data_IF_538033038505
#
_entry.id   IF_538033038505
#
_cell.length_a   1.000
_cell.length_b   1.000
_cell.length_c   1.000
_cell.angle_alpha   90.00
_cell.angle_beta   90.00
_cell.angle_gamma   90.00
#
_symmetry.space_group_name_H-M   'P 1'
#
loop_
_entity.id
_entity.type
_entity.pdbx_description
1 polymer ?
#
# COMPACT_ATOMS: atom_id res chain seq x y z
N UNK A 1 17.65 -13.28 -26.86
CA UNK A 1 16.53 -12.97 -26.26
C UNK A 1 15.95 -12.20 -25.77
N UNK A 2 17.31 -11.21 -25.13
CA UNK A 2 16.77 -10.03 -24.14
C UNK A 2 16.14 -8.69 -25.22
N UNK A 3 16.83 -8.53 -26.42
CA UNK A 3 16.06 -7.59 -27.34
C UNK A 3 15.21 -7.46 -27.66
N UNK A 4 14.20 -8.52 -28.03
CA UNK A 4 12.87 -8.66 -28.13
C UNK A 4 11.55 -8.08 -27.33
N UNK A 5 12.15 -8.48 -26.00
CA UNK A 5 10.95 -8.30 -24.93
C UNK A 5 11.63 -6.53 -24.27
N UNK A 6 12.75 -6.20 -24.34
CA UNK A 6 12.99 -4.48 -24.37
C UNK A 6 12.14 -4.05 -25.44
N UNK A 7 12.24 -4.43 -26.68
CA UNK A 7 11.46 -4.06 -27.81
C UNK A 7 10.26 -3.63 -27.98
N UNK A 8 9.63 -5.17 -27.24
CA UNK A 8 7.63 -5.23 -27.05
C UNK A 8 7.65 -3.78 -26.24
N UNK A 9 8.58 -3.96 -24.93
CA UNK A 9 7.90 -2.93 -24.17
C UNK A 9 8.04 -1.78 -24.33
N UNK A 10 8.95 -0.99 -25.00
CA UNK A 10 9.51 -0.12 -25.34
C UNK A 10 8.19 0.91 -26.80
N UNK A 11 7.03 -0.26 -26.87
CA UNK A 11 6.31 -0.32 -28.29
C UNK A 11 4.84 -0.15 -27.62
N UNK A 12 4.51 -0.52 -26.19
CA UNK A 12 3.10 -0.40 -25.89
C UNK A 12 3.76 0.49 -25.19
N UNK A 13 3.49 1.68 -24.95
CA UNK A 13 3.30 3.28 -24.16
C UNK A 13 3.16 3.04 -22.74
N UNK A 14 2.17 1.74 -22.89
CA UNK A 14 1.39 1.68 -21.58
C UNK A 14 2.39 1.33 -20.17
N UNK A 15 3.35 0.23 -21.25
CA UNK A 15 4.22 -0.71 -20.02
C UNK A 15 5.80 0.06 -20.27
N UNK A 16 5.84 1.42 -21.52
CA UNK A 16 7.00 1.51 -21.47
C UNK A 16 7.43 2.65 -20.13
N UNK A 17 6.42 2.90 -19.57
CA UNK A 17 6.58 3.68 -18.03
C UNK A 17 6.88 2.66 -16.82
N UNK A 18 6.83 1.39 -17.13
CA UNK A 18 7.42 0.31 -15.84
C UNK A 18 9.14 -0.05 -16.54
N UNK A 19 9.81 -0.52 -15.57
CA UNK A 19 10.51 -1.47 -15.34
C UNK A 19 10.73 -2.78 -14.70
N UNK A 20 9.83 -3.90 -15.35
CA UNK A 20 9.90 -4.90 -15.25
C UNK A 20 10.71 -5.96 -15.03
N UNK A 21 10.77 -7.00 -14.32
CA UNK A 21 11.49 -8.01 -14.28
C UNK A 21 11.32 -8.91 -15.74
N UNK A 22 12.01 -9.97 -15.96
CA UNK A 22 11.65 -10.72 -17.23
C UNK A 22 10.08 -11.44 -17.51
N UNK A 23 9.56 -11.47 -16.72
CA UNK A 23 8.22 -11.92 -16.84
C UNK A 23 6.84 -11.05 -16.20
N UNK A 24 6.09 -10.35 -16.77
CA UNK A 24 5.06 -9.88 -15.91
C UNK A 24 4.20 -10.85 -15.96
N UNK A 25 3.81 -10.95 -14.52
CA UNK A 25 2.63 -11.79 -13.77
C UNK A 25 1.16 -11.24 -14.41
N UNK A 26 0.78 -9.72 -14.35
CA UNK A 26 -0.11 -9.46 -14.88
C UNK A 26 -0.07 -7.47 -14.85
N UNK A 27 -0.50 -7.43 -15.42
CA UNK A 27 -0.23 -5.69 -15.68
C UNK A 27 -2.39 -5.18 -15.85
N UNK A 28 -2.16 -4.68 -14.65
CA UNK A 28 -3.97 -4.10 -13.90
C UNK A 28 -3.94 -2.87 -14.53
N UNK A 29 -4.57 -2.55 -15.58
CA UNK A 29 -5.68 -1.33 -15.93
C UNK A 29 -6.83 -1.57 -15.48
N UNK A 30 -6.96 0.03 -14.74
CA UNK A 30 -8.01 -0.21 -13.99
C UNK A 30 -9.44 0.82 -14.99
N UNK A 31 -9.10 0.85 -16.06
CA UNK A 31 -9.85 1.52 -16.76
C UNK A 31 -10.95 0.32 -17.59
N UNK A 32 -10.20 -0.98 -17.40
CA UNK A 32 -10.70 -2.02 -17.86
C UNK A 32 -11.33 -2.82 -16.87
N UNK A 33 -11.32 -2.66 -15.25
CA UNK A 33 -12.05 -2.79 -14.15
C UNK A 33 -11.32 -3.05 -13.24
N UNK A 34 -11.60 -3.84 -11.91
CA UNK A 34 -11.11 -3.76 -10.74
C UNK A 34 -9.77 -5.30 -10.58
N UNK A 35 -9.67 -6.16 -11.58
CA UNK A 35 -8.90 -6.91 -11.62
C UNK A 35 -8.35 -7.54 -10.82
N UNK A 36 -9.49 -8.03 -10.31
CA UNK A 36 -9.19 -8.82 -8.59
C UNK A 36 -9.14 -8.46 -7.24
N UNK A 37 -8.34 -6.97 -7.70
CA UNK A 37 -8.23 -6.20 -6.14
C UNK A 37 -9.82 -5.96 -5.08
N UNK A 38 -9.63 -6.60 -4.30
CA UNK A 38 -10.95 -5.96 -3.08
C UNK A 38 -10.20 -5.69 -2.19
N UNK A 39 -11.25 -5.70 -1.27
CA UNK A 39 -11.16 -5.46 0.62
C UNK A 39 -10.29 -6.71 0.72
N UNK A 40 -9.62 -6.40 2.06
CA UNK A 40 -9.14 -7.45 2.83
C UNK A 40 -10.54 -7.84 3.94
N UNK A 41 -11.21 -8.78 3.93
CA UNK A 41 -12.17 -8.77 4.99
C UNK A 41 -11.60 -10.20 5.76
N UNK A 42 -12.13 -9.96 6.88
CA UNK A 42 -11.60 -10.64 7.92
C UNK A 42 -12.25 -12.23 8.15
N UNK A 43 -11.21 -13.31 8.07
CA UNK A 43 -11.69 -14.77 8.60
C UNK A 43 -12.77 -14.41 9.64
N UNK A 44 -14.21 -15.49 9.20
CA UNK A 44 -15.34 -15.73 9.77
C UNK A 44 -14.91 -17.19 10.55
N UNK A 45 -15.98 -17.67 11.51
CA UNK A 45 -16.68 -18.86 11.73
C UNK A 45 -17.92 -18.92 11.20
N UNK A 46 -18.36 -18.69 10.24
CA UNK A 46 -18.77 -18.67 9.98
C UNK A 46 -20.64 -18.06 10.18
N UNK A 47 -19.83 -17.23 11.61
CA UNK A 47 -20.64 -15.70 11.93
C UNK A 47 -20.02 -14.64 12.14
N UNK A 48 -20.87 -14.07 11.01
CA UNK A 48 -20.04 -12.41 11.02
C UNK A 48 -20.17 -11.30 11.54
N UNK A 49 -20.97 -11.82 12.82
CA UNK A 49 -20.69 -10.93 13.92
C UNK A 49 -19.19 -11.48 14.59
N UNK A 50 -18.89 -12.21 14.21
CA UNK A 50 -17.39 -12.55 14.95
C UNK A 50 -16.45 -11.81 13.45
N UNK A 51 -16.94 -11.08 12.36
CA UNK A 51 -15.90 -10.51 11.70
C UNK A 51 -14.91 -9.28 12.87
N UNK A 52 -14.11 -9.54 12.83
CA UNK A 52 -12.90 -8.68 13.85
C UNK A 52 -12.97 -7.22 13.80
N UNK A 53 -13.41 -6.72 14.17
CA UNK A 53 -14.18 -5.35 14.55
C UNK A 53 -13.10 -4.50 13.73
N UNK A 54 -12.28 -4.29 13.76
CA UNK A 54 -11.09 -3.58 11.95
C UNK A 54 -11.25 -4.31 10.53
N UNK A 55 -11.27 -5.26 10.96
CA UNK A 55 -11.33 -5.65 9.36
C UNK A 55 -13.13 -5.76 8.96
N UNK A 56 -14.27 -5.97 9.74
CA UNK A 56 -15.30 -5.14 9.60
C UNK A 56 -15.68 -4.39 9.07
N UNK A 57 -15.03 -3.28 9.23
CA UNK A 57 -15.21 -1.70 8.71
C UNK A 57 -13.91 -1.49 7.67
N UNK A 58 -13.34 -2.22 7.41
CA UNK A 58 -12.25 -1.54 6.40
C UNK A 58 -13.45 -1.44 4.65
N UNK A 59 -12.69 -0.61 3.78
CA UNK A 59 -13.95 0.06 2.96
C UNK A 59 -13.49 -0.71 1.57
N UNK A 60 -14.04 -1.28 1.05
CA UNK A 60 -13.91 -1.90 -0.58
C UNK A 60 -13.09 -1.05 -1.64
N UNK A 61 -12.46 -1.31 -1.95
CA UNK A 61 -11.59 -0.45 -3.87
C UNK A 61 -12.64 -0.13 -4.29
N UNK A 62 -12.06 0.83 -4.96
CA UNK A 62 -13.61 2.07 -5.87
C UNK A 62 -12.71 1.95 -6.98
N UNK A 63 -13.28 1.83 -8.02
CA UNK A 63 -12.90 2.58 -9.50
C UNK A 63 -12.97 4.05 -9.36
N UNK A 64 -11.94 4.83 -9.06
CA UNK A 64 -12.63 6.72 -9.22
C UNK A 64 -11.87 6.97 -10.73
N UNK A 65 -12.47 7.98 -11.07
CA UNK A 65 -11.77 8.99 -12.07
C UNK A 65 -11.64 10.25 -11.44
N UNK A 66 -10.55 10.36 -10.19
CA UNK A 66 -10.06 11.47 -9.05
C UNK A 66 -11.31 12.50 -8.95
N UNK A 67 -12.08 12.17 -8.77
CA UNK A 67 -13.18 13.32 -8.77
C UNK A 67 -13.01 14.55 -7.21
N UNK A 68 -12.78 15.47 -7.77
CA UNK A 68 -12.82 16.51 -6.55
C UNK A 68 -13.76 17.60 -7.11
N UNK A 69 -14.60 18.40 -6.46
CA UNK A 69 -15.93 19.60 -6.32
C UNK A 69 -15.40 20.62 -7.03
N UNK A 70 -14.39 21.05 -7.34
CA UNK A 70 -13.77 22.32 -8.23
C UNK A 70 -12.80 22.18 -9.83
N UNK A 71 -12.29 20.75 -9.76
CA UNK A 71 -12.00 20.79 -11.21
C UNK A 71 -12.65 19.25 -11.88
N UNK A 72 -13.55 18.99 -11.12
CA UNK A 72 -14.42 18.08 -11.65
C UNK A 72 -13.99 16.26 -11.82
N UNK A 73 -12.95 15.87 -12.64
CA UNK A 73 -12.21 15.19 -13.03
C UNK A 73 -10.86 15.08 -13.23
N UNK A 74 -10.08 14.19 -12.56
CA UNK A 74 -8.81 14.57 -12.82
C UNK A 74 -8.46 13.36 -13.69
N UNK A 75 -8.63 12.32 -13.98
CA UNK A 75 -8.07 11.10 -14.20
C UNK A 75 -7.29 10.51 -14.10
N UNK A 76 -6.69 9.19 -14.24
CA UNK A 76 -5.79 8.67 -13.99
C UNK A 76 -4.31 9.01 -14.79
N UNK A 77 -3.30 8.18 -14.83
CA UNK A 77 -2.06 8.64 -16.07
C UNK A 77 -2.49 8.44 -16.89
N UNK A 78 -2.69 7.32 -17.31
CA UNK A 78 -2.83 7.17 -18.98
C UNK A 78 -4.33 6.74 -19.41
N UNK A 79 -5.54 7.44 -18.84
CA UNK A 79 -6.89 7.09 -18.59
C UNK A 79 -7.75 7.55 -17.58
N UNK A 80 -9.01 7.13 -17.40
CA UNK A 80 -9.99 7.87 -16.95
C UNK A 80 -10.03 7.42 -15.41
N UNK A 81 -9.83 5.58 -14.99
CA UNK A 81 -10.16 5.02 -13.71
C UNK A 81 -8.77 4.80 -12.91
N UNK A 82 -8.60 5.09 -11.65
CA UNK A 82 -7.71 4.54 -11.09
C UNK A 82 -8.51 4.03 -9.91
N UNK A 83 -7.78 3.17 -9.41
CA UNK A 83 -8.08 2.23 -8.34
C UNK A 83 -7.65 2.83 -6.44
N UNK A 84 -8.80 3.33 -5.97
CA UNK A 84 -9.32 4.23 -4.67
C UNK A 84 -9.53 3.27 -3.88
N UNK A 85 -8.91 4.26 -2.93
CA UNK A 85 -8.57 3.37 -1.29
C UNK A 85 -8.82 4.81 -0.55
N UNK A 86 -10.29 4.34 0.09
CA UNK A 86 -10.87 5.69 1.16
C UNK A 86 -10.67 5.14 2.76
N UNK A 87 -10.19 5.83 3.33
CA UNK A 87 -10.86 6.17 4.96
C UNK A 87 -12.35 6.81 5.05
N UNK A 88 -12.78 6.35 6.29
CA UNK A 88 -13.77 7.14 6.92
C UNK A 88 -12.95 8.66 7.70
N UNK A 89 -14.15 9.52 7.50
CA UNK A 89 -13.66 10.72 8.52
C UNK A 89 -13.48 10.69 9.94
N UNK A 90 -13.03 9.54 10.14
CA UNK A 90 -12.63 8.98 11.66
C UNK A 90 -11.49 8.91 11.95
N UNK A 91 -10.48 9.16 13.12
CA UNK A 91 -9.33 9.42 13.68
C UNK A 91 -8.68 7.87 13.96
N UNK A 92 -7.83 7.22 13.08
CA UNK A 92 -7.11 6.05 13.44
C UNK A 92 -8.28 4.95 12.36
N UNK A 93 -9.03 5.06 11.71
CA UNK A 93 -9.65 4.34 10.13
C UNK A 93 -8.81 4.01 9.11
N UNK A 94 -8.65 2.85 8.91
CA UNK A 94 -7.63 2.59 7.77
C UNK A 94 -8.56 1.83 6.93
N UNK A 95 -8.22 1.79 5.20
CA UNK A 95 -8.82 1.16 4.08
C UNK A 95 -7.34 0.22 3.57
N UNK A 96 -7.78 -0.88 3.45
CA UNK A 96 -6.84 -2.11 3.14
C UNK A 96 -7.57 -2.93 1.68
N UNK A 97 -6.59 -2.97 0.80
CA UNK A 97 -6.57 -3.76 -0.60
C UNK A 97 -6.32 -4.79 -0.10
N UNK A 98 -6.60 -6.13 -1.04
CA UNK A 98 -6.00 -7.22 -1.53
C UNK A 98 -6.04 -7.72 -2.43
N UNK A 99 -4.45 -8.46 -3.39
CA UNK A 99 -5.07 -9.12 -4.31
C UNK A 99 -4.14 -10.05 -4.16
N UNK A 100 -4.72 -11.75 -4.35
CA UNK A 100 -4.14 -12.68 -3.73
C UNK A 100 -3.73 -13.85 -5.37
N UNK A 101 -2.74 -14.35 -4.93
CA UNK A 101 -2.22 -15.46 -6.09
C UNK A 101 -1.72 -16.06 -5.63
N UNK A 102 -1.26 -17.14 -6.08
CA UNK A 102 -0.52 -18.72 -6.05
C UNK A 102 0.72 -18.40 -6.89
N UNK A 103 1.97 -18.46 -5.85
CA UNK A 103 3.09 -18.26 -6.74
C UNK A 103 3.28 -19.64 -7.65
N UNK A 104 4.14 -19.83 -8.92
CA UNK A 104 4.49 -20.93 -9.49
C UNK A 104 5.79 -21.72 -9.42
N UNK A 105 6.85 -20.53 -8.81
CA UNK A 105 7.96 -20.78 -8.09
C UNK A 105 8.74 -19.60 -7.19
N UNK A 106 9.32 -20.19 -6.39
CA UNK A 106 9.78 -18.83 -5.47
C UNK A 106 11.33 -18.19 -6.46
N UNK A 107 11.68 -16.56 -6.04
CA UNK A 107 12.67 -15.70 -6.78
C UNK A 107 11.81 -14.37 -6.65
N UNK A 108 12.30 -13.74 -7.42
CA UNK A 108 12.27 -12.00 -7.01
C UNK A 108 10.88 -11.95 -7.65
N UNK A 109 10.33 -11.38 -6.59
CA UNK A 109 8.44 -10.57 -7.03
C UNK A 109 8.91 -9.19 -7.10
N UNK A 110 8.73 -8.44 -8.43
CA UNK A 110 8.37 -7.04 -8.25
C UNK A 110 7.33 -6.39 -8.60
N UNK A 111 6.64 -4.92 -7.31
CA UNK A 111 5.15 -4.65 -7.96
C UNK A 111 5.65 -3.06 -8.33
N UNK A 112 4.99 -2.64 -9.58
CA UNK A 112 5.11 -1.29 -9.84
C UNK A 112 4.03 -0.47 -9.92
N UNK A 113 3.56 0.74 -9.95
CA UNK A 113 2.65 1.42 -10.31
C UNK A 113 3.09 3.21 -10.03
N UNK A 114 2.35 3.62 -10.57
CA UNK A 114 1.68 5.13 -10.19
C UNK A 114 0.62 5.46 -9.39
N UNK A 115 0.92 5.69 -8.32
CA UNK A 115 0.64 6.57 -7.34
C UNK A 115 0.21 8.05 -6.80
N UNK A 116 -1.22 8.07 -6.32
CA UNK A 116 -1.22 9.49 -5.51
C UNK A 116 -1.61 9.48 -4.19
N UNK A 117 -2.26 10.51 -3.36
CA UNK A 117 -2.46 10.41 -1.85
C UNK A 117 -2.89 11.78 -1.65
N UNK A 118 -3.96 11.90 -1.17
CA UNK A 118 -4.05 13.00 -0.64
C UNK A 118 -5.56 13.44 0.62
N UNK A 119 -5.44 13.93 1.05
CA UNK A 119 -6.49 14.18 2.29
C UNK A 119 -8.03 14.26 1.27
N UNK A 120 -9.09 14.55 1.78
CA UNK A 120 -10.07 15.41 1.26
C UNK A 120 -10.16 16.53 1.24
N UNK A 121 -10.57 17.66 0.28
CA UNK A 121 -10.29 18.80 0.81
C UNK A 121 -11.45 19.51 1.66
N UNK A 122 -10.81 19.94 2.98
CA UNK A 122 -11.82 20.28 3.59
C UNK A 122 -11.99 22.10 3.42
N UNK A 123 -13.44 22.26 4.19
CA UNK A 123 -13.28 23.85 4.22
C UNK A 123 -13.92 24.17 6.04
N UNK A 124 -13.70 23.47 6.46
CA UNK A 124 -13.85 23.05 7.95
C UNK A 124 -12.76 24.12 9.24
N UNK A 125 -13.09 25.70 9.47
CA UNK A 125 -11.66 25.88 10.02
C UNK A 125 -11.75 25.73 11.47
N UNK A 126 -12.87 24.36 12.04
CA UNK A 126 -12.62 23.87 13.10
C UNK A 126 -11.35 22.99 13.24
N UNK A 127 -11.22 22.40 12.23
CA UNK A 127 -9.77 21.60 12.14
C UNK A 127 -8.49 21.58 11.95
N UNK A 128 -7.67 22.15 13.13
CA UNK A 128 -6.51 22.76 13.53
C UNK A 128 -5.59 21.80 12.89
N UNK A 129 -4.79 22.67 12.37
CA UNK A 129 -3.25 22.15 11.61
C UNK A 129 -2.20 22.88 12.25
N UNK A 130 -1.13 22.34 12.52
CA UNK A 130 0.49 22.60 12.28
C UNK A 130 0.50 23.52 11.69
N UNK A 131 0.05 23.93 10.83
CA UNK A 131 0.80 24.99 9.72
C UNK A 131 -0.75 26.20 8.93
N UNK A 132 -0.81 27.11 8.84
CA UNK A 132 -1.57 27.58 8.20
C UNK A 132 -0.97 28.08 6.54
N UNK A 133 -2.20 28.41 5.59
CA UNK A 133 -1.70 28.43 4.39
C UNK A 133 -0.80 29.25 4.37
N UNK A 134 0.11 29.46 3.46
CA UNK A 134 0.70 30.27 2.69
C UNK A 134 1.13 30.60 1.13
N UNK A 135 0.20 29.95 0.44
CA UNK A 135 0.56 29.64 -1.27
C UNK A 135 1.35 28.90 -1.64
N UNK A 136 2.56 28.66 -0.77
CA UNK A 136 3.08 27.20 -0.88
C UNK A 136 3.09 26.05 0.00
N UNK A 137 2.33 25.83 0.97
CA UNK A 137 1.90 24.73 1.71
C UNK A 137 0.34 25.52 2.07
N UNK A 138 -0.56 23.96 1.97
CA UNK A 138 -2.03 23.87 2.15
C UNK A 138 -2.06 22.65 3.49
N UNK A 139 -3.04 23.53 4.38
CA UNK A 139 -3.13 22.74 5.68
C UNK A 139 -3.58 21.16 5.26
N UNK A 140 -4.33 20.92 4.69
CA UNK A 140 -4.92 19.59 4.25
C UNK A 140 -3.33 18.63 3.64
N UNK A 141 -2.19 18.83 3.15
CA UNK A 141 -1.24 18.08 3.51
C UNK A 141 -0.90 17.53 4.68
N UNK A 142 -0.97 18.18 5.91
CA UNK A 142 -1.00 17.76 6.96
C UNK A 142 -2.17 16.99 7.46
N UNK A 143 -3.49 16.93 6.84
CA UNK A 143 -4.40 16.02 7.42
C UNK A 143 -4.14 14.65 6.90
N UNK A 144 -3.24 14.38 5.80
CA UNK A 144 -2.72 12.49 5.58
C UNK A 144 -2.19 12.35 6.61
N UNK A 145 -2.71 11.08 6.87
CA UNK A 145 -1.83 10.42 8.08
C UNK A 145 -0.77 9.31 7.43
N UNK A 146 -0.81 7.80 6.61
CA UNK A 146 -0.56 7.34 6.03
C UNK A 146 -0.73 6.44 5.09
N UNK A 147 0.22 5.83 4.26
CA UNK A 147 -0.32 4.71 3.40
C UNK A 147 0.43 3.96 3.81
N UNK A 148 0.35 2.33 3.08
CA UNK A 148 1.40 0.98 3.42
C UNK A 148 1.68 -0.03 1.64
N UNK A 149 2.44 -0.75 2.07
CA UNK A 149 2.39 -1.42 0.61
C UNK A 149 2.88 -2.55 1.82
N UNK A 150 2.25 -4.32 1.11
CA UNK A 150 2.70 -5.08 1.74
C UNK A 150 2.75 -6.19 0.97
N UNK A 151 3.18 -7.72 1.56
CA UNK A 151 2.81 -8.51 0.81
C UNK A 151 2.56 -9.67 2.04
N UNK A 152 1.93 -10.39 1.84
CA UNK A 152 1.46 -11.89 2.70
C UNK A 152 1.77 -13.27 1.89
N UNK A 153 2.63 -13.56 2.13
CA UNK A 153 3.47 -14.59 1.43
C UNK A 153 3.93 -16.00 2.04
N UNK A 154 3.21 -17.02 1.71
CA UNK A 154 3.70 -18.62 2.72
C UNK A 154 4.48 -19.43 1.35
N UNK A 155 5.27 -20.10 1.85
CA UNK A 155 6.09 -20.38 1.07
C UNK A 155 5.90 -21.77 0.74
N UNK A 156 4.80 -22.76 1.56
CA UNK A 156 4.68 -24.51 0.84
C UNK A 156 3.80 -25.03 1.67
N UNK A 157 3.14 -26.57 1.79
CA UNK A 157 2.93 -26.95 2.51
C UNK A 157 3.87 -27.02 4.13
N UNK A 158 4.74 -27.10 3.77
CA UNK A 158 5.52 -26.50 5.46
C UNK A 158 5.35 -25.09 6.35
N UNK A 159 4.36 -24.50 5.40
CA UNK A 159 3.93 -23.17 6.08
C UNK A 159 4.22 -22.06 6.88
N UNK A 160 5.68 -22.00 6.24
CA UNK A 160 6.81 -20.94 6.58
C UNK A 160 5.52 -19.39 6.00
N UNK A 161 5.37 -18.84 6.96
CA UNK A 161 4.83 -17.46 6.29
C UNK A 161 6.04 -16.02 6.70
N UNK A 162 5.62 -14.99 5.24
CA UNK A 162 6.21 -14.25 6.03
C UNK A 162 5.68 -12.72 5.44
N UNK A 163 6.22 -11.76 6.08
CA UNK A 163 5.14 -10.51 5.46
C UNK A 163 5.81 -9.35 5.71
N UNK A 164 6.21 -9.07 4.49
CA UNK A 164 6.85 -7.79 4.22
C UNK A 164 5.97 -6.70 4.16
N UNK A 165 6.53 -5.34 4.89
CA UNK A 165 5.25 -3.98 4.82
C UNK A 165 6.49 -2.80 5.38
N UNK A 166 5.77 -1.93 4.79
CA UNK A 166 6.66 -1.19 4.15
C UNK A 166 5.39 0.49 4.21
N UNK A 167 5.58 1.42 4.97
CA UNK A 167 4.73 2.37 5.36
C UNK A 167 6.12 4.12 4.96
N UNK A 168 4.69 4.34 4.15
CA UNK A 168 5.02 5.88 4.20
C UNK A 168 3.97 6.53 5.21
N UNK A 169 4.82 7.36 6.03
CA UNK A 169 4.05 8.04 7.14
C UNK A 169 4.09 9.48 6.73
N UNK A 170 2.99 10.21 6.33
CA UNK A 170 2.96 11.35 6.34
C UNK A 170 2.92 12.34 7.19
N UNK A 171 2.00 11.85 7.83
CA UNK A 171 1.95 12.99 9.45
C UNK A 171 1.45 11.98 10.80
N UNK A 172 2.05 12.34 11.75
CA UNK A 172 1.72 11.94 13.15
C UNK A 172 0.78 11.60 13.23
N UNK A 173 -0.02 11.21 14.88
CA UNK A 173 -0.94 11.73 15.22
C UNK A 173 -1.67 12.82 15.60
N UNK A 174 -0.58 14.41 15.87
CA UNK A 174 -0.78 15.15 16.25
C UNK A 174 -0.92 16.59 14.57
N UNK A 175 -1.19 15.46 13.59
CA UNK A 175 -0.73 16.54 12.48
C UNK A 175 0.63 16.49 11.77
N UNK A 176 1.65 16.82 12.82
CA UNK A 176 2.89 16.75 12.00
C UNK A 176 3.53 16.30 11.12
N UNK A 177 4.04 17.19 10.06
CA UNK A 177 5.10 15.77 9.05
C UNK A 177 5.97 15.29 9.72
N UNK A 178 5.94 14.03 8.83
CA UNK A 178 6.87 12.96 9.42
C UNK A 178 7.68 12.64 7.91
N UNK A 179 6.79 12.67 6.93
CA UNK A 179 7.59 12.35 5.87
C UNK A 179 8.65 11.48 6.07
N UNK A 180 8.58 10.27 6.17
CA UNK A 180 8.96 8.95 6.42
C UNK A 180 8.69 7.47 5.92
N UNK A 181 9.49 6.98 5.24
CA UNK A 181 9.53 5.32 5.08
C UNK A 181 9.47 4.47 6.58
N UNK A 182 8.81 3.63 6.44
CA UNK A 182 9.31 2.80 7.66
C UNK A 182 9.19 1.52 7.63
N UNK A 183 9.75 0.75 7.98
CA UNK A 183 9.45 -1.16 8.30
C UNK A 183 9.13 -1.27 9.42
N UNK A 184 8.18 -2.56 9.61
CA UNK A 184 7.53 -3.46 10.73
C UNK A 184 9.01 -4.12 11.57
N UNK A 185 9.03 -3.81 12.87
CA UNK A 185 9.85 -4.70 13.42
C UNK A 185 9.29 -5.93 14.51
N UNK A 186 7.64 -6.08 14.39
CA UNK A 186 7.09 -7.08 14.92
C UNK A 186 5.92 -8.03 14.24
N UNK A 187 5.74 -8.60 14.26
CA UNK A 187 4.86 -9.53 13.40
C UNK A 187 3.21 -9.02 13.15
N UNK A 188 2.42 -8.96 12.30
CA UNK A 188 0.98 -8.93 12.32
C UNK A 188 0.38 -10.27 13.03
N UNK A 189 -0.25 -9.56 13.78
CA UNK A 189 -0.85 -10.73 14.81
C UNK A 189 -2.08 -11.04 14.03
N UNK A 190 -2.21 -12.61 13.77
CA UNK A 190 -2.98 -13.51 12.86
C UNK A 190 -4.31 -14.01 13.83
N UNK A 191 -5.71 -14.24 13.23
CA UNK A 191 -6.31 -14.84 13.37
C UNK A 191 -6.37 -16.06 14.74
N UNK A 192 -5.21 -16.86 13.90
CA UNK A 192 -4.71 -18.45 14.96
C UNK A 192 -4.25 -17.43 15.91
N UNK A 193 -2.94 -16.36 15.83
CA UNK A 193 -2.59 -16.43 17.10
C UNK A 193 -3.57 -15.77 17.99
N UNK A 194 -4.23 -14.86 18.12
CA UNK A 194 -5.71 -14.72 19.33
C UNK A 194 -6.37 -15.55 19.60
N UNK A 195 -6.88 -16.60 18.41
CA UNK A 195 -7.43 -17.37 19.19
C UNK A 195 -6.60 -18.44 20.54
N UNK A 196 -5.37 -18.40 20.29
CA UNK A 196 -4.14 -18.71 20.94
C UNK A 196 -3.70 -17.38 22.17
N UNK A 197 -4.86 -16.81 22.49
CA UNK A 197 -4.89 -15.78 23.82
C UNK A 197 -3.66 -14.50 23.44
N UNK A 198 -3.78 -14.10 22.04
CA UNK A 198 -3.03 -12.42 21.81
C UNK A 198 -4.22 -11.76 21.66
N UNK A 199 -3.92 -10.50 22.33
CA UNK A 199 -4.53 -9.35 22.42
C UNK A 199 -4.69 -8.93 20.86
N UNK A 200 -6.16 -8.20 20.55
CA UNK A 200 -6.13 -7.48 19.35
C UNK A 200 -5.21 -6.04 19.07
N UNK A 201 -4.12 -5.92 18.00
CA UNK A 201 -3.38 -4.89 17.89
C UNK A 201 -3.97 -3.30 17.72
N UNK A 202 -3.56 -2.88 18.13
CA UNK A 202 -3.86 -1.21 17.81
C UNK A 202 -3.54 -0.71 16.62
N UNK A 203 -2.24 -1.62 15.81
CA UNK A 203 -1.93 -1.35 14.67
C UNK A 203 -2.28 -2.67 13.81
N UNK A 204 -2.67 -3.53 12.46
CA UNK A 204 -2.82 -3.83 11.91
C UNK A 204 -1.47 -4.73 11.83
N UNK A 205 -0.75 -4.10 11.33
CA UNK A 205 0.78 -4.49 11.07
C UNK A 205 1.48 -5.39 12.20
N UNK A 206 1.74 -4.88 13.21
CA UNK A 206 2.53 -4.59 14.56
C UNK A 206 1.91 -5.31 15.00
N UNK A 207 2.43 -5.90 16.46
CA UNK A 207 2.02 -5.92 17.88
C UNK A 207 1.51 -5.26 18.70
N UNK A 208 2.54 -3.74 18.02
CA UNK A 208 2.41 -2.35 19.04
C UNK A 208 2.49 -1.53 17.82
N UNK A 209 1.69 -0.86 18.52
CA UNK A 209 1.81 0.49 17.36
C UNK A 209 3.02 1.46 16.83
N UNK A 210 3.90 1.24 17.98
CA UNK A 210 5.41 1.98 17.95
C UNK A 210 6.35 0.77 17.43
N UNK A 211 6.04 -0.33 16.90
CA UNK A 211 7.12 -1.28 16.28
C UNK A 211 7.50 -0.98 14.81
N UNK A 212 7.84 0.26 14.66
CA UNK A 212 8.57 0.55 13.33
C UNK A 212 9.79 1.11 13.58
N UNK A 213 10.84 1.00 12.51
CA UNK A 213 12.19 1.48 12.40
C UNK A 213 12.10 2.43 11.04
N UNK A 214 12.57 3.01 10.81
CA UNK A 214 13.16 4.28 9.90
C UNK A 214 13.48 3.43 8.47
N UNK A 215 13.24 2.95 7.59
CA UNK A 215 14.02 2.06 6.47
C UNK A 215 15.56 3.58 6.21
N UNK A 216 16.48 3.09 5.60
CA UNK A 216 17.57 3.58 5.67
C UNK A 216 17.24 4.63 4.53
N UNK A 217 18.18 6.21 4.48
CA UNK A 217 17.50 6.59 3.15
C UNK A 217 16.34 7.16 2.72
N UNK A 218 15.11 6.34 3.94
CA UNK A 218 13.80 6.76 3.48
C UNK A 218 13.05 8.09 4.38
N UNK A 219 14.20 8.84 4.66
CA UNK A 219 13.18 10.15 4.90
C UNK A 219 13.51 11.39 4.24
N UNK A 220 12.20 11.70 3.35
CA UNK A 220 12.02 12.83 2.12
C UNK A 220 10.58 12.72 1.91
N UNK A 221 10.37 14.21 1.69
CA UNK A 221 8.57 14.86 1.01
C UNK A 221 8.67 13.62 -0.30
N UNK A 222 7.54 13.51 -0.46
CA UNK A 222 6.63 13.66 -1.77
C UNK A 222 5.89 15.03 -1.75
N UNK A 223 6.03 14.85 -3.17
CA UNK A 223 5.29 15.80 -3.62
C UNK A 223 3.99 16.17 -3.42
N UNK A 224 3.58 16.95 -2.49
CA UNK A 224 2.18 17.42 -2.32
C UNK A 224 2.01 18.81 -3.25
N UNK A 225 0.74 18.54 -3.34
CA UNK A 225 0.17 19.80 -4.49
C UNK A 225 -0.13 20.94 -3.58
N UNK A 226 0.04 22.34 -3.74
CA UNK A 226 -0.19 23.45 -3.19
C UNK A 226 -2.05 23.99 -2.88
N UNK A 227 -2.49 23.37 -3.82
CA UNK A 227 -3.71 22.82 -3.91
C UNK A 227 -4.71 22.06 -3.38
N UNK A 228 -6.05 21.67 -2.81
CA UNK A 228 -6.45 20.96 -2.01
C UNK A 228 -7.00 20.00 -3.02
N UNK A 229 -7.32 20.46 -4.20
CA UNK A 229 -7.92 19.35 -5.44
C UNK A 229 -7.14 19.03 -6.25
N UNK A 230 -5.77 19.21 -6.56
CA UNK A 230 -4.81 18.56 -7.63
C UNK A 230 -3.96 17.48 -6.88
N UNK A 231 -4.32 16.73 -7.72
CA UNK A 231 -2.77 15.82 -7.41
C UNK A 231 -1.70 15.31 -8.04
N UNK A 232 -0.68 14.64 -7.43
CA UNK A 232 0.50 14.18 -8.40
C UNK A 232 0.60 12.95 -8.28
N UNK A 233 1.33 12.43 -9.80
CA UNK A 233 1.79 10.65 -9.27
C UNK A 233 3.33 10.77 -9.54
N UNK A 234 3.02 9.39 -8.82
CA UNK A 234 5.29 8.88 -8.21
C UNK A 234 4.72 7.57 -8.76
N UNK A 235 6.30 7.54 -9.30
CA UNK A 235 6.32 6.47 -9.54
C UNK A 235 7.05 5.05 -8.34
N UNK A 236 6.19 4.09 -8.16
CA UNK A 236 6.62 3.66 -7.48
C UNK A 236 7.04 1.79 -7.64
N UNK A 237 7.99 1.22 -7.47
CA UNK A 237 8.84 0.06 -7.75
C UNK A 237 9.41 -0.37 -6.62
N UNK A 238 9.19 -1.42 -6.13
CA UNK A 238 9.03 -2.48 -5.32
C UNK A 238 9.28 -3.91 -5.03
N UNK A 239 10.47 -4.71 -4.62
CA UNK A 239 11.03 -5.62 -4.82
C UNK A 239 11.25 -6.32 -3.92
N UNK A 240 10.81 -8.07 -3.81
CA UNK A 240 11.06 -8.66 -2.39
C UNK A 240 11.53 -10.47 -3.00
N UNK A 241 11.92 -10.80 -2.08
CA UNK A 241 12.05 -12.00 -2.40
C UNK A 241 11.93 -13.24 -1.71
N UNK A 242 10.88 -14.17 -2.67
CA UNK A 242 10.36 -15.28 -2.01
C UNK A 242 11.29 -16.00 -1.49
N UNK A 243 12.40 -16.37 -1.89
CA UNK A 243 13.36 -17.52 -1.85
C UNK A 243 14.31 -17.42 -0.54
N UNK A 244 14.73 -15.95 -0.28
CA UNK A 244 15.31 -15.16 0.43
C UNK A 244 14.45 -14.66 1.70
N UNK A 245 12.75 -14.72 1.56
CA UNK A 245 12.07 -14.14 2.76
C UNK A 245 12.10 -13.21 2.95
N UNK A 246 12.81 -12.09 2.06
CA UNK A 246 13.09 -10.61 2.53
C UNK A 246 12.63 -9.56 1.16
N UNK A 247 12.55 -8.11 1.93
CA UNK A 247 12.61 -7.36 1.24
C UNK A 247 14.25 -7.11 0.25
N UNK A 248 13.99 -6.59 -0.95
CA UNK A 248 15.39 -6.18 -1.90
C UNK A 248 15.41 -4.67 -2.02
N UNK A 249 14.35 -4.32 -2.90
CA UNK A 249 14.82 -2.83 -2.99
C UNK A 249 13.03 -1.92 -2.88
N UNK A 250 13.13 -0.87 -2.63
CA UNK A 250 12.09 0.30 -2.98
C UNK A 250 12.41 1.16 -3.83
N UNK A 251 12.00 1.81 -4.63
CA UNK A 251 11.99 2.95 -5.39
C UNK A 251 11.32 3.95 -5.38
N UNK A 252 11.09 5.04 -5.68
CA UNK A 252 9.90 6.13 -5.38
C UNK A 252 10.60 7.39 -6.07
N UNK A 253 9.65 7.13 -7.38
CA UNK A 253 10.62 8.25 -8.47
C UNK A 253 12.04 7.98 -8.74
N UNK A 254 12.83 8.96 -8.54
CA UNK A 254 14.54 8.67 -8.41
C UNK A 254 15.21 8.16 -7.36
N UNK A 255 14.64 7.97 -6.35
CA UNK A 255 15.31 7.68 -4.91
C UNK A 255 15.03 6.02 -4.98
N UNK A 256 16.15 5.22 -4.52
CA UNK A 256 16.26 4.06 -4.75
C UNK A 256 16.65 3.82 -3.21
N UNK A 257 15.92 3.14 -2.55
CA UNK A 257 16.61 2.28 -1.19
C UNK A 257 16.91 1.13 -1.30
N UNK A 258 17.86 0.17 -0.65
CA UNK A 258 18.46 -0.96 -0.27
C UNK A 258 17.98 -1.55 0.82
N UNK A 259 16.79 -2.28 0.52
CA UNK A 259 16.13 -2.83 1.73
C UNK A 259 16.57 -4.44 2.39
N UNK A 260 17.84 -4.74 1.52
CA UNK A 260 18.12 -5.99 1.81
C UNK A 260 18.86 -6.65 3.38
N UNK A 261 19.26 -5.04 3.97
CA UNK A 261 19.42 -6.12 5.53
C UNK A 261 18.70 -5.63 6.33
N UNK A 262 17.40 -5.11 6.18
CA UNK A 262 15.57 -4.92 6.89
C UNK A 262 15.30 -6.39 7.33
N UNK A 263 15.27 -6.74 8.52
CA UNK A 263 15.02 -8.44 9.14
C UNK A 263 13.03 -8.23 8.49
N UNK A 264 12.69 -9.50 7.86
CA UNK A 264 11.69 -9.35 7.98
C UNK A 264 11.51 -10.40 8.69
N UNK A 265 10.46 -10.26 10.29
CA UNK A 265 9.88 -10.62 11.27
C UNK A 265 9.17 -12.54 11.18
N UNK A 266 9.70 -13.11 11.51
CA UNK A 266 9.29 -14.62 10.97
C UNK A 266 8.02 -15.17 12.11
N UNK A 267 7.22 -15.62 11.40
CA UNK A 267 6.16 -16.68 12.67
C UNK A 267 6.65 -18.04 13.02
N UNK A 268 6.50 -18.45 14.22
CA UNK A 268 6.93 -19.60 14.93
C UNK A 268 6.05 -20.80 14.35
N UNK A 269 5.34 -20.77 14.28
CA UNK A 269 3.63 -21.44 14.01
C UNK A 269 3.68 -21.69 12.23
N UNK A 270 3.42 -22.76 11.90
CA UNK A 270 3.23 -22.94 10.49
C UNK A 270 1.86 -22.71 9.99
N UNK A 271 1.35 -22.25 8.73
CA UNK A 271 0.04 -21.96 8.07
C UNK A 271 -0.01 -22.44 7.06
N UNK A 272 0.14 -24.18 7.01
CA UNK A 272 -0.46 -24.69 6.06
C UNK A 272 -1.43 -25.14 4.95
N UNK A 273 -2.55 -24.08 5.17
CA UNK A 273 -3.66 -23.92 4.12
C UNK A 273 -3.48 -22.68 3.26
N UNK A 274 -2.94 -21.96 3.26
CA UNK A 274 -1.93 -21.37 2.50
C UNK A 274 -1.32 -21.51 1.38
N UNK A 275 -0.99 -22.86 0.86
CA UNK A 275 0.31 -23.12 -0.04
C UNK A 275 0.53 -22.30 -0.95
N UNK A 276 1.97 -21.93 -1.00
CA UNK A 276 2.48 -21.05 -1.82
C UNK A 276 1.62 -19.93 -2.07
N UNK A 277 0.74 -19.45 -1.25
CA UNK A 277 0.47 -17.69 -1.14
C UNK A 277 1.13 -16.51 -1.33
N UNK A 278 0.36 -15.34 -2.34
CA UNK A 278 1.18 -14.71 -2.94
C UNK A 278 -0.11 -13.65 -2.97
N UNK A 279 0.31 -12.96 -1.56
CA UNK A 279 -1.07 -11.53 -1.89
C UNK A 279 -0.04 -10.30 -1.58
N UNK A 280 -0.53 -9.57 -2.44
CA UNK A 280 -0.50 -7.86 -2.30
C UNK A 280 -1.47 -7.07 -1.56
N UNK A 281 -0.93 -6.30 -0.97
CA UNK A 281 -1.97 -5.12 -0.33
C UNK A 281 -1.21 -3.94 -0.62
N UNK A 282 -2.26 -2.87 -0.50
CA UNK A 282 -1.74 -1.57 -0.27
C UNK A 282 -3.48 -0.94 0.92
N UNK A 283 -2.68 -0.30 2.07
CA UNK A 283 -3.90 0.54 2.53
C UNK A 283 -3.47 1.86 3.00
N UNK A 284 -4.20 2.43 3.45
CA UNK A 284 -4.45 4.19 4.05
C UNK A 284 -5.21 4.00 5.27
N UNK A 285 -4.61 4.75 5.79
CA UNK A 285 -5.09 5.62 7.38
C UNK A 285 -5.20 7.17 7.40
N UNK A 286 -6.45 7.65 7.93
CA UNK A 286 -6.10 8.67 8.71
C UNK A 286 -5.74 8.89 10.15
N UNK A 287 -5.33 9.80 10.53
CA UNK A 287 -5.56 10.31 12.00
C UNK A 287 -6.45 11.51 12.48
N UNK A 288 -6.70 11.93 11.18
CA UNK A 288 -7.49 13.09 11.74
C UNK A 288 -8.89 12.83 11.36
N UNK A 289 -10.22 13.45 11.64
CA UNK A 289 -11.28 13.11 11.15
C UNK A 289 -11.89 13.54 9.89
N UNK A 290 -10.53 13.48 8.52
CA UNK A 290 -10.86 13.81 6.87
C UNK A 290 -10.78 12.33 6.67
N UNK A 291 -10.83 12.50 5.59
CA UNK A 291 -10.84 10.72 4.84
C UNK A 291 -9.43 11.31 4.06
N UNK A 292 -8.99 9.78 4.09
CA UNK A 292 -7.49 10.17 3.17
C UNK A 292 -7.68 9.41 2.16
N UNK A 293 -6.98 9.38 1.14
CA UNK A 293 -7.33 8.78 -0.46
C UNK A 293 -5.56 8.45 -0.75
N UNK A 294 -5.80 6.74 -1.11
CA UNK A 294 -4.80 6.49 -2.05
C UNK A 294 -5.57 6.52 -3.38
N UNK A 295 -4.53 6.68 -4.55
CA UNK A 295 -5.14 5.82 -5.65
C UNK A 295 -3.84 5.53 -6.25
N UNK A 296 -4.20 4.41 -7.14
CA UNK A 296 -3.35 3.64 -7.92
C UNK A 296 -4.00 3.33 -9.39
N UNK A 297 -3.05 4.64 -10.10
CA UNK A 297 -3.36 4.09 -11.65
C UNK A 297 -3.30 3.04 -12.07
N UNK A 298 -2.48 1.95 -12.30
CA UNK A 298 -2.65 1.10 -12.52
C UNK A 298 -1.79 -0.63 -11.51
N UNK A 299 -1.45 -1.34 -11.57
CA UNK A 299 -0.29 -1.94 -11.10
C UNK A 299 0.32 -3.46 -11.93
N UNK A 300 1.37 -3.37 -12.29
CA UNK A 300 1.98 -4.40 -13.00
C UNK A 300 2.85 -5.22 -11.67
N UNK A 301 2.75 -6.21 -12.09
CA UNK A 301 3.67 -7.09 -10.94
C UNK A 301 4.59 -7.86 -12.10
N UNK A 302 5.91 -8.52 -11.78
CA UNK A 302 6.31 -8.94 -12.60
C UNK A 302 7.34 -9.90 -11.72
N UNK A 303 8.17 -11.06 -12.25
CA UNK A 303 9.22 -11.91 -11.68
C UNK A 303 10.23 -12.36 -12.34
N UNK A 304 11.07 -12.87 -11.81
CA UNK A 304 12.53 -13.60 -12.00
C UNK A 304 12.00 -14.75 -12.70
N UNK A 305 11.29 -15.83 -13.00
CA UNK A 305 11.19 -16.87 -13.36
C UNK A 305 9.63 -17.48 -14.38
#
# INVERSE_FOLDING_TARGET
MSTDLETLRRADPRLSKFNPLPRILFFDDFDEGINGWCELCGNHDNDLDNVKPRTRDLRPAQLSNCSFFDIGTHGSVDGVYALKLATRPRPNHMAMLIKRLTYAKRGLVQVETYFTYKAEAVFDDDIETPRQWDGNYHPVESMFGEFTISNDVNDGPDGDRHHSVLRYVNTDRDGNLVQKWMYKTSLQVTTKMQLDGMATPDDWHTVHPDDWEEVPGGHFALCHNEVPTKINWHYLRWVFDTEQRRNVELQVNDRVMDLRQIPVPRYDETYYSCDRLLNFLFDVRTYMPVRNFLFLDSVLVSVDW
#
